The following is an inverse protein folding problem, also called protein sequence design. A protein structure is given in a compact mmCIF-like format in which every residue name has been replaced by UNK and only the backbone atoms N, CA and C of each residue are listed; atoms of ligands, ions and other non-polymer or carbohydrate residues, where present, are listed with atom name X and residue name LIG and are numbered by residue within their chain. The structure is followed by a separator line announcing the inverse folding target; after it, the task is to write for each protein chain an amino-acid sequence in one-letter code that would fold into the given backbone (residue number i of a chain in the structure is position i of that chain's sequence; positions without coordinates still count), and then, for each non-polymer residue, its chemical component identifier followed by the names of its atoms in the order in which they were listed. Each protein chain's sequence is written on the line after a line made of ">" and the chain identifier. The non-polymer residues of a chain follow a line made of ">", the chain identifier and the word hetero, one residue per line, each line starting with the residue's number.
data_IF_484500927704
#
_entry.id   IF_484500927704
#
_cell.length_a   1.000
_cell.length_b   1.000
_cell.length_c   1.000
_cell.angle_alpha   90.00
_cell.angle_beta   90.00
_cell.angle_gamma   90.00
#
_symmetry.space_group_name_H-M   'P 1'
#
loop_
_entity.id
_entity.type
_entity.pdbx_description
1 polymer ?
#
# COMPACT_ATOMS: atom_id res chain seq x y z
N UNK A 1 -68.28 3.19 -40.31
CA UNK A 1 -67.71 3.78 -41.31
C UNK A 1 -66.50 3.44 -41.76
N UNK A 2 -66.37 3.23 -42.87
CA UNK A 2 -66.26 3.02 -44.29
C UNK A 2 -65.39 3.42 -44.91
N UNK A 3 -64.31 2.78 -45.64
CA UNK A 3 -64.03 2.74 -46.49
C UNK A 3 -62.43 3.52 -47.12
N UNK A 4 -62.14 3.42 -48.33
CA UNK A 4 -61.71 1.74 -49.08
C UNK A 4 -59.66 2.81 -49.44
N UNK A 5 -59.57 1.15 -49.97
CA UNK A 5 -58.90 0.82 -51.39
C UNK A 5 -58.50 1.73 -52.45
N UNK A 6 -57.62 2.04 -52.90
CA UNK A 6 -57.17 1.91 -54.43
C UNK A 6 -55.54 1.21 -54.59
N UNK A 7 -54.80 0.17 -55.21
CA UNK A 7 -54.59 -0.93 -55.77
C UNK A 7 -54.36 0.06 -57.47
N UNK A 8 -53.01 -0.03 -58.20
CA UNK A 8 -53.24 -0.40 -59.39
C UNK A 8 -51.36 0.28 -59.61
N UNK A 9 -50.81 -0.22 -60.70
CA UNK A 9 -50.73 -1.20 -61.54
C UNK A 9 -49.01 -1.17 -61.72
N UNK A 10 -48.37 -2.45 -61.92
CA UNK A 10 -47.31 -2.60 -63.26
C UNK A 10 -47.49 -2.64 -64.74
N UNK A 11 -46.61 -2.21 -65.59
CA UNK A 11 -46.38 -3.05 -66.67
C UNK A 11 -45.21 -2.88 -66.68
N UNK A 12 -44.92 -4.31 -67.25
CA UNK A 12 -43.26 -4.82 -68.04
C UNK A 12 -43.32 -4.52 -68.96
N UNK A 13 -42.21 -4.56 -69.62
CA UNK A 13 -41.42 -5.19 -70.87
C UNK A 13 -40.07 -5.34 -71.19
N UNK A 14 -39.26 -6.39 -71.32
CA UNK A 14 -39.01 -7.05 -72.38
C UNK A 14 -37.48 -6.82 -72.72
N UNK A 15 -36.83 -7.62 -72.74
CA UNK A 15 -35.77 -8.17 -73.79
C UNK A 15 -35.01 -7.28 -74.46
N UNK A 16 -33.42 -7.22 -74.53
CA UNK A 16 -32.86 -7.41 -76.28
C UNK A 16 -31.56 -7.83 -75.23
N UNK A 17 -30.88 -9.03 -75.83
CA UNK A 17 -29.76 -9.73 -75.83
C UNK A 17 -28.79 -8.89 -76.84
N UNK A 18 -27.43 -8.51 -76.12
CA UNK A 18 -26.05 -9.09 -77.09
C UNK A 18 -24.93 -8.78 -75.96
N UNK A 19 -24.12 -9.66 -75.81
CA UNK A 19 -22.36 -9.54 -76.03
C UNK A 19 -21.83 -8.79 -76.12
N UNK A 20 -20.72 -8.57 -75.05
CA UNK A 20 -19.85 -8.23 -75.43
C UNK A 20 -18.52 -8.72 -74.32
N UNK A 21 -18.06 -9.68 -73.94
CA UNK A 21 -17.05 -9.96 -73.13
C UNK A 21 -15.82 -9.12 -72.97
N UNK A 22 -15.96 -8.67 -71.77
CA UNK A 22 -14.44 -7.78 -71.10
C UNK A 22 -14.29 -8.33 -69.96
N UNK A 23 -13.19 -8.91 -70.32
CA UNK A 23 -12.30 -9.65 -69.21
C UNK A 23 -11.84 -8.64 -67.84
N UNK A 24 -12.62 -8.53 -66.83
CA UNK A 24 -11.68 -7.75 -65.88
C UNK A 24 -11.04 -8.71 -64.95
N UNK A 25 -9.64 -8.80 -64.33
CA UNK A 25 -9.05 -9.54 -63.62
C UNK A 25 -9.59 -8.41 -62.63
N UNK A 26 -10.21 -9.32 -61.56
CA UNK A 26 -10.11 -8.93 -60.08
C UNK A 26 -9.07 -9.37 -59.12
N UNK A 27 -8.31 -8.03 -58.97
CA UNK A 27 -7.07 -8.36 -58.51
C UNK A 27 -7.97 -8.73 -56.54
N UNK A 28 -8.10 -9.87 -56.51
CA UNK A 28 -8.33 -9.90 -54.67
C UNK A 28 -7.14 -9.34 -53.95
N UNK A 29 -6.69 -8.24 -53.64
CA UNK A 29 -6.02 -7.75 -53.07
C UNK A 29 -6.04 -8.28 -51.36
N UNK A 30 -6.24 -9.55 -50.95
CA UNK A 30 -5.75 -9.96 -49.06
C UNK A 30 -5.09 -8.76 -48.96
N UNK A 31 -5.21 -8.06 -48.22
CA UNK A 31 -4.88 -7.54 -46.77
C UNK A 31 -4.86 -8.42 -46.17
N UNK A 32 -3.53 -9.18 -45.31
CA UNK A 32 -2.85 -9.91 -44.38
C UNK A 32 -2.98 -8.34 -43.26
N UNK A 33 -4.69 -7.99 -42.76
CA UNK A 33 -3.75 -7.15 -41.52
C UNK A 33 -3.02 -8.08 -40.53
N UNK A 34 -1.81 -7.87 -40.66
CA UNK A 34 -0.82 -8.32 -39.45
C UNK A 34 -0.88 -7.69 -38.13
N UNK A 35 -2.34 -8.02 -37.61
CA UNK A 35 -2.09 -7.82 -35.58
C UNK A 35 -1.22 -7.96 -35.48
N UNK A 36 -0.28 -7.07 -35.24
CA UNK A 36 0.85 -7.21 -34.57
C UNK A 36 0.41 -7.23 -32.89
N UNK A 37 0.42 -8.39 -32.57
CA UNK A 37 0.08 -8.59 -31.06
C UNK A 37 1.28 -7.79 -30.21
N UNK A 38 1.46 -6.68 -29.81
CA UNK A 38 2.12 -6.33 -29.34
C UNK A 38 2.20 -7.46 -27.94
N UNK A 39 2.96 -8.04 -28.00
CA UNK A 39 3.64 -8.96 -26.79
C UNK A 39 4.07 -7.88 -25.87
N UNK A 40 3.62 -7.80 -24.91
CA UNK A 40 4.63 -6.93 -24.22
C UNK A 40 5.67 -8.01 -23.88
N UNK A 41 6.71 -7.90 -23.91
CA UNK A 41 8.12 -8.71 -23.91
C UNK A 41 7.93 -8.19 -22.21
N UNK A 42 7.76 -9.31 -21.42
CA UNK A 42 8.39 -9.27 -20.27
C UNK A 42 9.77 -8.75 -20.24
N UNK A 43 9.94 -7.85 -19.63
CA UNK A 43 11.70 -7.30 -19.31
C UNK A 43 12.43 -8.44 -19.19
N UNK A 44 12.99 -9.01 -19.35
CA UNK A 44 14.18 -10.24 -19.64
C UNK A 44 15.38 -9.69 -18.16
N UNK A 45 15.08 -10.45 -16.82
CA UNK A 45 15.24 -10.61 -15.91
C UNK A 45 17.28 -10.15 -15.86
N UNK A 46 17.89 -9.06 -15.55
CA UNK A 46 18.97 -8.42 -15.78
C UNK A 46 19.60 -9.80 -15.45
N UNK A 47 21.47 -10.61 -16.00
CA UNK A 47 22.05 -11.20 -15.34
C UNK A 47 23.38 -10.78 -15.56
N UNK A 48 24.29 -11.39 -14.89
CA UNK A 48 25.89 -10.88 -14.28
C UNK A 48 26.70 -11.89 -14.21
N UNK A 49 27.70 -11.66 -14.70
CA UNK A 49 29.25 -12.45 -14.65
C UNK A 49 29.79 -13.22 -13.58
N UNK A 50 29.22 -11.70 -12.82
CA UNK A 50 29.11 -12.71 -11.36
C UNK A 50 28.66 -12.27 -10.10
N UNK A 51 28.37 -12.69 -9.02
CA UNK A 51 27.46 -12.70 -8.19
C UNK A 51 27.98 -10.91 -7.34
N UNK A 52 29.60 -10.17 -6.82
CA UNK A 52 29.56 -9.60 -7.10
C UNK A 52 29.02 -8.36 -7.84
N UNK A 53 29.28 -8.70 -8.96
CA UNK A 53 28.46 -7.46 -10.38
C UNK A 53 27.23 -7.39 -9.53
N UNK A 54 26.38 -8.41 -9.28
CA UNK A 54 25.35 -8.59 -9.37
C UNK A 54 24.72 -7.49 -7.97
N UNK A 55 25.90 -7.99 -7.16
CA UNK A 55 25.39 -7.03 -5.35
C UNK A 55 25.83 -5.31 -5.65
N UNK A 56 26.85 -4.86 -6.56
CA UNK A 56 26.93 -3.68 -6.37
C UNK A 56 25.96 -3.39 -7.58
N UNK A 57 25.31 -3.42 -9.00
CA UNK A 57 24.21 -2.84 -9.13
C UNK A 57 23.01 -2.87 -8.47
N UNK A 58 22.77 -3.90 -6.91
CA UNK A 58 21.63 -3.99 -6.39
C UNK A 58 22.07 -2.72 -5.50
N UNK A 59 23.46 -2.67 -5.29
CA UNK A 59 23.74 -1.35 -4.24
C UNK A 59 23.26 0.00 -4.65
N UNK A 60 23.67 -0.10 -6.01
CA UNK A 60 23.74 1.33 -6.82
C UNK A 60 22.31 1.83 -6.90
N UNK A 61 21.86 0.91 -7.53
CA UNK A 61 20.25 1.33 -7.87
C UNK A 61 19.31 1.03 -6.61
N UNK A 62 19.40 1.24 -5.43
CA UNK A 62 18.87 0.98 -3.62
C UNK A 62 18.69 2.28 -3.38
N UNK A 63 20.58 3.13 -3.94
CA UNK A 63 21.01 4.00 -3.12
C UNK A 63 20.45 5.46 -3.60
N UNK A 64 20.22 5.04 -5.06
CA UNK A 64 19.87 6.45 -5.87
C UNK A 64 17.90 5.83 -5.86
N UNK A 65 17.11 4.79 -5.17
CA UNK A 65 15.84 4.51 -5.59
C UNK A 65 15.43 3.98 -6.76
N UNK A 66 16.61 3.53 -7.82
CA UNK A 66 16.35 3.33 -8.97
C UNK A 66 15.16 2.18 -9.01
N UNK A 67 13.92 2.48 -9.27
CA UNK A 67 12.89 1.08 -9.52
C UNK A 67 12.67 0.90 -10.72
N UNK A 68 13.16 1.22 -11.73
CA UNK A 68 13.63 0.64 -13.02
C UNK A 68 14.55 -0.03 -13.52
N UNK A 69 15.69 0.12 -12.39
CA UNK A 69 16.92 -0.43 -12.49
C UNK A 69 16.75 -1.90 -11.41
N UNK A 70 15.76 -1.43 -10.36
CA UNK A 70 15.54 -2.67 -9.38
C UNK A 70 14.56 -3.55 -10.15
N UNK A 71 13.49 -3.57 -11.18
CA UNK A 71 12.33 -4.13 -11.95
C UNK A 71 13.29 -4.96 -12.67
N UNK A 72 14.54 -4.12 -13.45
CA UNK A 72 15.06 -5.10 -14.40
C UNK A 72 16.60 -6.12 -13.54
N UNK A 73 16.97 -5.85 -12.76
CA UNK A 73 17.63 -6.97 -11.18
C UNK A 73 16.76 -8.27 -11.10
N UNK A 74 15.63 -7.81 -10.01
CA UNK A 74 15.12 -8.96 -9.67
C UNK A 74 14.12 -9.64 -10.29
N UNK A 75 13.62 -8.65 -11.89
CA UNK A 75 12.83 -8.83 -12.62
C UNK A 75 10.65 -9.12 -12.50
N UNK A 76 10.10 -9.77 -13.08
CA UNK A 76 8.78 -9.63 -13.08
C UNK A 76 8.23 -10.18 -11.33
N UNK A 77 8.92 -10.97 -10.94
CA UNK A 77 9.06 -11.49 -9.43
C UNK A 77 8.97 -10.32 -8.25
N UNK A 78 10.21 -9.53 -8.45
CA UNK A 78 10.02 -8.46 -7.75
C UNK A 78 9.26 -7.17 -7.39
N UNK A 79 8.68 -7.12 -8.15
CA UNK A 79 7.25 -6.30 -8.53
C UNK A 79 6.86 -5.58 -6.98
N UNK A 80 6.30 -6.67 -6.34
CA UNK A 80 5.37 -6.67 -5.10
C UNK A 80 6.94 -6.36 -4.34
N UNK A 81 7.91 -6.33 -4.06
CA UNK A 81 8.79 -5.62 -2.87
C UNK A 81 9.77 -4.73 -3.53
N UNK A 82 9.65 -4.64 -4.40
CA UNK A 82 10.48 -2.85 -4.51
C UNK A 82 9.39 -1.88 -4.83
N UNK A 83 7.99 -2.03 -4.47
CA UNK A 83 7.30 -1.25 -5.10
C UNK A 83 5.92 -1.28 -4.44
N UNK A 84 5.76 -0.69 -3.02
CA UNK A 84 4.26 -0.66 -2.90
C UNK A 84 3.10 0.80 -2.95
N UNK A 85 1.94 0.21 -2.48
CA UNK A 85 1.16 1.44 -2.27
C UNK A 85 1.91 2.27 -0.78
N UNK A 86 3.30 2.13 -0.58
CA UNK A 86 3.84 3.58 0.70
C UNK A 86 5.29 3.62 -0.36
N UNK A 87 5.12 4.26 -1.26
CA UNK A 87 6.35 5.13 -1.82
C UNK A 87 7.72 5.53 -1.24
N UNK A 88 7.10 6.10 0.40
CA UNK A 88 7.86 6.99 1.38
C UNK A 88 8.85 5.62 2.06
N UNK A 89 7.82 4.91 2.63
CA UNK A 89 8.77 3.75 3.20
C UNK A 89 9.07 2.81 2.38
N UNK A 90 9.02 2.49 1.45
CA UNK A 90 9.61 1.42 0.14
C UNK A 90 11.13 2.45 -0.46
N UNK A 91 11.63 4.01 -0.42
CA UNK A 91 12.42 4.55 -0.71
C UNK A 91 13.47 4.52 1.18
N UNK A 92 12.75 4.25 1.74
CA UNK A 92 13.42 4.65 3.22
C UNK A 92 14.13 3.29 2.98
N UNK A 93 13.78 2.36 2.87
CA UNK A 93 14.12 1.08 3.63
C UNK A 93 15.41 0.83 2.24
N UNK A 94 14.99 1.53 1.05
CA UNK A 94 15.96 1.01 -0.42
C UNK A 94 17.34 1.94 0.04
N UNK A 95 17.20 2.94 0.80
CA UNK A 95 18.26 3.68 1.47
C UNK A 95 18.95 3.18 2.63
N UNK A 96 18.50 2.89 3.17
CA UNK A 96 19.16 1.99 4.29
C UNK A 96 19.26 0.93 4.35
N UNK A 97 19.02 0.10 3.23
CA UNK A 97 19.61 -1.24 3.07
C UNK A 97 21.30 -0.41 2.12
N UNK A 98 20.95 0.14 1.40
CA UNK A 98 22.43 0.71 0.53
C UNK A 98 23.13 1.35 1.59
N UNK A 99 22.77 2.06 2.78
CA UNK A 99 23.82 2.69 3.69
C UNK A 99 24.80 1.75 4.44
N UNK A 100 23.73 0.25 4.99
CA UNK A 100 24.34 -0.64 5.78
C UNK A 100 24.90 -1.61 4.23
N UNK A 101 24.64 -1.46 3.47
CA UNK A 101 25.44 -2.72 2.29
C UNK A 101 26.92 -1.78 2.19
N UNK A 102 26.70 -0.76 2.11
CA UNK A 102 28.33 0.34 1.98
C UNK A 102 28.99 0.39 3.55
N UNK A 103 28.93 0.11 4.48
CA UNK A 103 29.23 -0.25 5.26
C UNK A 103 30.19 -1.74 5.44
N UNK A 104 29.06 -3.05 5.15
CA UNK A 104 29.86 -4.21 5.39
C UNK A 104 28.99 -4.33 3.83
N UNK A 105 29.86 -5.39 3.29
CA UNK A 105 29.10 -6.59 2.50
C UNK A 105 30.08 -7.87 2.21
N UNK A 106 29.79 -9.11 2.25
CA UNK A 106 29.93 -9.82 2.02
C UNK A 106 28.82 -10.69 0.91
N UNK A 107 29.70 -11.19 -0.05
CA UNK A 107 29.39 -12.68 -0.65
C UNK A 107 29.61 -13.52 -0.79
N UNK A 108 28.59 -14.51 -0.38
CA UNK A 108 29.46 -15.98 0.34
C UNK A 108 28.65 -16.73 -1.18
N UNK A 109 29.83 -17.58 -2.00
CA UNK A 109 29.36 -18.64 -2.58
C UNK A 109 28.83 -20.30 -1.60
N UNK A 110 27.95 -20.73 -1.69
CA UNK A 110 27.61 -21.67 -0.99
C UNK A 110 28.86 -22.82 -0.96
N UNK A 111 29.54 -23.53 -0.34
CA UNK A 111 30.41 -24.54 -0.34
C UNK A 111 29.59 -25.84 -0.92
N UNK A 112 28.27 -26.55 -0.73
CA UNK A 112 27.99 -27.48 -1.38
C UNK A 112 27.39 -27.24 -2.38
N UNK A 113 26.66 -26.25 -2.53
CA UNK A 113 26.15 -25.56 -4.00
C UNK A 113 26.93 -24.59 -4.87
N UNK A 114 27.79 -24.58 -5.91
CA UNK A 114 28.48 -23.50 -6.09
C UNK A 114 27.46 -22.63 -7.28
N UNK A 115 26.62 -23.27 -7.34
CA UNK A 115 25.41 -22.46 -7.94
C UNK A 115 24.59 -21.26 -6.92
N UNK A 116 24.73 -21.13 -6.06
CA UNK A 116 23.93 -20.48 -5.20
C UNK A 116 24.92 -19.25 -4.18
N UNK A 117 24.84 -18.11 -4.09
CA UNK A 117 25.55 -17.25 -3.42
C UNK A 117 24.66 -16.18 -2.51
N UNK A 118 24.89 -15.71 -1.33
CA UNK A 118 24.00 -15.24 -0.30
C UNK A 118 25.00 -13.71 -0.30
N UNK A 119 24.46 -12.96 -0.44
CA UNK A 119 25.15 -11.25 0.20
C UNK A 119 24.35 -11.68 1.56
N UNK A 120 25.34 -11.00 2.58
CA UNK A 120 25.02 -10.32 4.36
C UNK A 120 25.62 -8.88 4.18
N UNK A 121 24.80 -8.02 4.81
CA UNK A 121 25.12 -6.36 4.90
C UNK A 121 25.24 -5.70 6.06
N UNK A 122 25.44 -5.34 6.50
CA UNK A 122 26.25 -4.04 7.46
C UNK A 122 26.53 -5.43 8.68
N UNK A 123 27.39 -4.38 9.72
CA UNK A 123 28.25 -5.15 11.11
C UNK A 123 27.62 -6.53 11.26
N UNK A 124 26.52 -6.80 11.37
CA UNK A 124 25.52 -7.97 11.75
C UNK A 124 25.59 -8.92 11.28
N UNK A 125 26.57 -8.98 9.79
CA UNK A 125 26.40 -9.74 8.67
C UNK A 125 24.86 -10.28 8.45
N UNK A 126 23.65 -9.52 8.42
CA UNK A 126 22.21 -9.67 8.53
C UNK A 126 21.76 -10.20 6.86
N UNK A 127 21.68 -11.13 6.63
CA UNK A 127 21.41 -12.27 5.05
C UNK A 127 20.59 -11.49 4.42
N UNK A 128 21.13 -10.84 3.02
CA UNK A 128 19.79 -10.73 2.64
C UNK A 128 18.97 -11.50 2.00
N UNK A 129 17.96 -11.46 1.99
CA UNK A 129 16.62 -12.25 1.96
C UNK A 129 16.47 -13.11 0.41
N UNK A 130 17.08 -12.26 -0.77
CA UNK A 130 17.28 -13.20 -1.86
C UNK A 130 18.09 -13.30 -2.42
N UNK A 131 18.24 -14.77 -2.62
CA UNK A 131 19.60 -15.33 -2.98
C UNK A 131 19.98 -15.34 -4.33
N UNK A 132 21.28 -15.06 -4.40
CA UNK A 132 21.83 -14.82 -5.53
C UNK A 132 22.05 -16.33 -6.61
N UNK A 133 21.69 -16.70 -7.71
CA UNK A 133 21.73 -18.02 -8.42
C UNK A 133 21.82 -17.59 -9.63
N UNK A 134 23.20 -19.11 -9.95
CA UNK A 134 23.84 -18.99 -11.63
C UNK A 134 23.00 -20.22 -11.80
N UNK A 135 22.61 -19.83 -13.69
CA UNK A 135 21.85 -20.34 -14.68
C UNK A 135 22.40 -20.05 -15.71
N UNK A 136 22.41 -21.15 -16.92
CA UNK A 136 23.39 -20.82 -18.09
C UNK A 136 24.41 -20.03 -17.48
N UNK A 137 24.91 -20.32 -17.38
CA UNK A 137 26.38 -19.35 -16.71
C UNK A 137 26.51 -18.03 -16.36
N UNK A 138 25.47 -17.36 -16.61
CA UNK A 138 25.17 -15.80 -15.64
C UNK A 138 24.41 -16.35 -14.37
N UNK A 139 24.92 -15.14 -13.07
CA UNK A 139 24.24 -15.15 -12.03
C UNK A 139 23.20 -13.81 -11.83
N UNK A 140 21.81 -13.64 -10.85
CA UNK A 140 20.80 -13.13 -11.26
C UNK A 140 19.95 -13.62 -10.15
N UNK A 141 19.28 -12.73 -9.56
CA UNK A 141 18.77 -12.64 -8.33
C UNK A 141 16.94 -13.59 -8.37
N UNK A 142 17.07 -14.85 -6.88
CA UNK A 142 16.54 -15.56 -7.32
C UNK A 142 14.68 -14.91 -6.59
N UNK A 143 14.25 -14.11 -7.14
CA UNK A 143 12.87 -12.70 -6.75
C UNK A 143 12.04 -13.96 -6.19
N UNK A 144 11.65 -15.02 -6.79
CA UNK A 144 10.56 -15.71 -6.70
C UNK A 144 10.93 -16.71 -5.02
N UNK A 145 11.71 -16.77 -4.61
CA UNK A 145 12.53 -17.31 -3.48
C UNK A 145 12.87 -16.51 -2.69
N UNK A 146 12.81 -15.47 -2.29
CA UNK A 146 13.41 -14.35 -1.71
C UNK A 146 11.99 -13.75 -1.40
N UNK A 147 11.19 -13.42 -2.47
CA UNK A 147 9.76 -12.93 -2.40
C UNK A 147 9.21 -13.13 -0.94
N UNK A 148 8.87 -14.35 -0.50
CA UNK A 148 8.17 -14.53 0.49
C UNK A 148 8.61 -13.78 1.83
N UNK A 149 9.70 -14.37 1.71
CA UNK A 149 10.26 -13.58 2.99
C UNK A 149 10.50 -11.80 3.36
N UNK A 150 10.91 -10.87 2.23
CA UNK A 150 10.78 -9.76 1.87
C UNK A 150 9.31 -9.46 2.47
N UNK A 151 8.12 -9.63 1.96
CA UNK A 151 6.70 -9.70 1.85
C UNK A 151 6.40 -9.86 3.62
N UNK A 152 7.05 -11.02 3.88
CA UNK A 152 6.35 -11.17 5.34
C UNK A 152 7.42 -10.24 6.47
N UNK A 153 8.09 -9.74 6.25
CA UNK A 153 9.42 -8.67 6.61
C UNK A 153 8.45 -7.66 6.96
N UNK A 154 8.24 -6.92 5.71
CA UNK A 154 7.14 -6.04 5.58
C UNK A 154 6.12 -5.87 6.28
N UNK A 155 5.18 -7.04 6.29
CA UNK A 155 4.03 -6.83 6.57
C UNK A 155 4.11 -7.17 8.33
N UNK A 156 5.27 -8.00 8.60
CA UNK A 156 5.26 -7.68 10.13
C UNK A 156 5.91 -6.36 11.02
N UNK A 157 6.57 -5.40 10.25
CA UNK A 157 7.15 -4.40 10.91
C UNK A 157 5.90 -3.27 10.30
N UNK A 158 5.38 -3.32 9.46
CA UNK A 158 4.40 -2.20 9.14
C UNK A 158 2.72 -2.50 10.17
N UNK A 159 2.61 -3.70 10.47
CA UNK A 159 1.15 -4.40 11.42
C UNK A 159 1.86 -3.83 13.09
N UNK A 160 3.14 -4.03 13.23
CA UNK A 160 3.97 -3.45 14.48
C UNK A 160 3.53 -2.24 14.68
N UNK A 161 4.14 -1.26 13.53
CA UNK A 161 3.57 0.09 13.52
C UNK A 161 2.14 0.26 13.53
N UNK A 162 1.28 0.11 13.10
CA UNK A 162 0.34 0.24 13.38
C UNK A 162 -0.94 -0.03 14.30
N UNK A 163 -0.45 -0.95 14.78
CA UNK A 163 -0.32 -1.79 16.60
C UNK A 163 0.36 -0.11 17.53
N UNK A 164 0.90 0.33 17.29
CA UNK A 164 2.10 1.50 17.81
C UNK A 164 0.76 2.77 17.74
N UNK A 165 0.69 2.94 16.17
CA UNK A 165 -0.34 4.03 16.33
C UNK A 165 -1.29 3.83 16.38
N UNK A 166 -1.85 2.97 16.92
CA UNK A 166 -3.38 2.58 17.79
C UNK A 166 -3.12 3.60 18.63
N UNK A 167 -2.37 2.86 19.72
CA UNK A 167 -1.79 2.89 20.84
C UNK A 167 -1.94 4.48 21.12
N UNK A 168 -0.93 5.00 20.71
CA UNK A 168 -0.39 6.59 20.12
C UNK A 168 -1.47 7.01 20.00
N UNK A 169 -2.79 7.06 19.39
CA UNK A 169 -4.10 7.56 18.96
C UNK A 169 -4.60 7.77 20.28
N UNK A 170 -4.96 6.48 21.36
CA UNK A 170 -5.75 7.17 22.56
C UNK A 170 -5.09 8.06 23.22
N UNK A 171 -3.70 7.65 23.58
CA UNK A 171 -3.13 9.05 24.52
C UNK A 171 -3.17 9.93 23.83
N UNK A 172 -2.95 10.34 22.77
CA UNK A 172 -3.20 11.57 22.03
C UNK A 172 -5.07 11.85 22.30
N UNK A 173 -5.61 11.43 22.01
CA UNK A 173 -7.70 11.50 22.51
C UNK A 173 -7.38 11.98 23.19
N UNK A 174 -6.98 11.07 24.80
CA UNK A 174 -6.86 11.89 26.33
C UNK A 174 -6.49 12.99 26.37
N UNK A 175 -5.45 13.15 25.65
CA UNK A 175 -4.61 14.89 26.14
C UNK A 175 -5.52 16.15 25.35
N UNK A 176 -5.86 15.64 24.29
CA UNK A 176 -6.40 16.33 23.78
C UNK A 176 -7.79 16.83 24.42
N UNK A 177 -8.99 15.61 24.98
CA UNK A 177 -10.07 16.09 25.48
C UNK A 177 -9.71 16.46 27.04
N UNK A 178 -8.28 16.95 27.65
CA UNK A 178 -7.85 17.72 28.72
C UNK A 178 -8.15 18.81 28.82
N UNK A 179 -8.26 19.67 27.38
CA UNK A 179 -8.63 21.15 27.36
C UNK A 179 -9.93 21.22 26.43
N UNK A 180 -10.23 22.36 26.24
CA UNK A 180 -11.51 22.95 25.33
C UNK A 180 -10.71 23.28 23.82
N UNK A 181 -10.86 23.43 23.11
CA UNK A 181 -10.71 23.27 21.85
C UNK A 181 -12.07 24.27 20.70
N UNK A 182 -11.75 25.18 20.00
CA UNK A 182 -12.13 25.72 18.97
C UNK A 182 -13.86 26.14 19.61
N UNK A 183 -13.24 27.11 20.72
CA UNK A 183 -14.38 27.07 21.49
C UNK A 183 -15.62 26.53 21.67
N UNK A 184 -15.44 25.25 21.71
CA UNK A 184 -16.82 24.03 21.99
C UNK A 184 -17.30 24.51 23.51
N UNK A 185 -16.69 25.32 24.22
CA UNK A 185 -17.67 25.16 25.70
C UNK A 185 -17.16 24.08 26.50
N UNK A 186 -17.22 22.73 25.54
CA UNK A 186 -17.01 21.30 26.03
C UNK A 186 -15.59 20.93 26.34
N UNK A 187 -15.21 19.85 26.95
CA UNK A 187 -13.82 19.07 26.83
C UNK A 187 -14.63 17.74 25.51
N UNK A 188 -13.89 17.55 24.66
CA UNK A 188 -14.03 17.00 23.73
C UNK A 188 -13.14 16.02 23.27
N UNK A 189 -13.25 15.10 22.18
CA UNK A 189 -12.62 14.21 21.67
C UNK A 189 -11.90 14.30 20.36
N UNK A 190 -10.60 14.59 19.56
CA UNK A 190 -10.58 15.01 18.31
C UNK A 190 -11.16 14.35 17.10
N UNK A 191 -12.15 14.99 16.35
CA UNK A 191 -12.81 14.15 15.34
C UNK A 191 -11.84 13.69 14.09
N UNK A 192 -10.64 14.37 13.97
CA UNK A 192 -9.39 14.19 12.93
C UNK A 192 -8.36 14.00 13.24
N UNK A 193 -7.28 13.64 12.76
CA UNK A 193 -5.93 13.26 13.04
C UNK A 193 -5.46 14.65 12.93
N UNK A 194 -5.52 15.08 11.18
CA UNK A 194 -5.05 16.36 11.26
C UNK A 194 -6.07 17.74 11.34
N UNK A 195 -6.09 18.51 11.57
CA UNK A 195 -6.89 19.73 12.17
C UNK A 195 -7.25 20.44 10.50
N UNK A 196 -8.28 20.88 9.99
CA UNK A 196 -9.08 21.92 9.41
C UNK A 196 -7.77 23.14 9.61
N UNK A 197 -7.26 23.29 8.64
CA UNK A 197 -6.58 24.89 8.36
C UNK A 197 -7.20 25.87 8.99
N UNK A 198 -6.38 26.51 9.92
CA UNK A 198 -6.83 27.67 11.11
C UNK A 198 -7.63 27.09 12.37
N UNK A 199 -7.46 25.89 12.45
CA UNK A 199 -8.95 24.75 13.53
C UNK A 199 -7.85 24.51 14.09
N UNK A 200 -8.12 24.23 15.64
CA UNK A 200 -7.52 22.33 16.21
C UNK A 200 -8.71 21.59 16.59
N UNK A 201 -9.44 21.06 15.18
CA UNK A 201 -10.37 20.10 15.40
C UNK A 201 -10.27 19.09 15.20
N UNK A 202 -8.57 18.75 15.34
CA UNK A 202 -7.68 17.43 14.90
C UNK A 202 -6.71 17.22 16.16
N UNK A 203 -5.72 16.06 16.03
CA UNK A 203 -4.60 15.72 16.81
C UNK A 203 -3.81 16.86 16.25
N UNK A 204 -3.63 16.86 15.64
CA UNK A 204 -2.35 17.66 14.86
C UNK A 204 -2.48 19.01 14.07
N UNK A 205 -2.45 20.49 14.76
CA UNK A 205 -2.36 21.46 13.71
C UNK A 205 -1.55 22.48 13.81
N UNK A 206 -1.38 23.26 12.65
CA UNK A 206 0.00 24.26 12.74
C UNK A 206 -0.19 25.62 13.78
N UNK A 207 0.75 25.67 14.72
CA UNK A 207 0.40 27.34 14.83
C UNK A 207 0.77 28.36 14.68
N UNK A 208 0.26 29.62 14.71
CA UNK A 208 0.66 30.85 14.14
C UNK A 208 2.22 30.98 13.24
N UNK A 209 2.81 30.55 14.05
CA UNK A 209 4.50 30.76 13.76
C UNK A 209 5.02 29.63 12.91
N UNK A 210 4.01 28.68 12.06
CA UNK A 210 3.88 27.57 11.93
C UNK A 210 4.76 26.37 12.77
N UNK A 211 4.92 26.29 13.46
CA UNK A 211 5.27 25.22 14.17
C UNK A 211 4.33 23.93 14.67
N UNK A 212 4.65 22.60 14.66
CA UNK A 212 4.12 21.80 14.66
C UNK A 212 3.40 21.93 16.32
N UNK A 213 1.74 21.55 16.55
CA UNK A 213 1.21 21.45 17.79
C UNK A 213 0.27 20.51 17.54
N UNK A 214 -0.48 20.33 18.91
CA UNK A 214 -1.35 19.08 19.20
C UNK A 214 -0.25 18.14 19.58
N UNK A 215 -1.61 17.03 20.10
CA UNK A 215 -0.67 15.63 20.91
C UNK A 215 0.22 14.75 20.16
N UNK A 216 -0.59 14.96 18.77
CA UNK A 216 1.15 13.96 17.99
C UNK A 216 1.35 15.01 16.93
N UNK A 217 2.05 15.61 17.53
CA UNK A 217 2.91 17.39 16.46
C UNK A 217 4.00 16.94 16.14
N UNK A 218 4.73 16.13 16.83
CA UNK A 218 5.86 15.74 17.39
C UNK A 218 6.51 14.44 16.06
N UNK A 219 5.49 13.58 15.92
CA UNK A 219 4.97 12.64 15.69
C UNK A 219 5.03 12.36 14.24
N UNK A 220 3.75 14.04 13.69
CA UNK A 220 3.38 14.16 11.92
C UNK A 220 4.38 15.00 11.29
N UNK A 221 5.09 15.93 12.49
CA UNK A 221 6.00 16.77 11.81
C UNK A 221 7.24 15.70 11.27
N UNK A 222 7.70 14.65 11.91
CA UNK A 222 8.97 13.22 11.77
C UNK A 222 8.19 13.01 10.45
N UNK A 223 6.59 13.00 10.60
CA UNK A 223 6.65 11.56 8.92
C UNK A 223 6.51 12.61 7.59
N UNK A 224 6.48 14.43 8.36
CA UNK A 224 6.57 14.76 7.16
C UNK A 224 8.36 15.08 6.38
N UNK A 225 9.04 15.01 7.55
CA UNK A 225 10.77 15.08 7.27
C UNK A 225 10.84 13.77 6.80
N UNK A 226 10.36 12.38 6.83
CA UNK A 226 10.49 11.80 6.47
C UNK A 226 9.90 11.20 4.64
N UNK A 227 9.12 12.36 4.78
CA UNK A 227 8.34 12.75 3.53
C UNK A 227 7.15 12.19 3.17
N UNK A 228 6.52 12.16 4.30
CA UNK A 228 4.70 11.19 4.17
C UNK A 228 4.20 13.07 3.69
N UNK A 229 3.29 13.05 2.21
CA UNK A 229 1.93 14.21 2.36
C UNK A 229 0.97 13.51 3.74
N UNK A 230 0.70 14.95 3.91
CA UNK A 230 -1.02 14.82 4.84
C UNK A 230 -2.00 14.37 4.34
N UNK A 231 -2.48 13.83 3.32
CA UNK A 231 -3.71 13.72 2.12
C UNK A 231 -4.32 12.27 1.84
N UNK A 232 -3.32 11.48 1.47
CA UNK A 232 -3.44 10.44 0.72
C UNK A 232 -2.28 9.21 0.53
N UNK A 233 -1.45 9.32 0.84
CA UNK A 233 -0.21 8.23 1.23
C UNK A 233 -0.26 7.82 2.41
N UNK A 234 -0.46 6.31 2.50
CA UNK A 234 -0.26 5.35 3.43
C UNK A 234 0.71 5.48 4.87
N UNK A 235 0.33 5.78 5.61
CA UNK A 235 1.27 5.85 6.67
C UNK A 235 2.20 4.33 7.72
N UNK A 236 3.50 4.12 6.75
CA UNK A 236 4.40 2.76 7.14
C UNK A 236 3.06 1.75 6.85
N UNK A 237 2.75 2.01 5.37
CA UNK A 237 1.59 1.11 4.72
C UNK A 237 0.38 0.40 5.35
N UNK A 238 0.03 1.50 5.89
CA UNK A 238 -1.19 1.46 6.33
C UNK A 238 -2.09 2.91 6.66
N UNK A 239 -3.41 2.79 6.43
CA UNK A 239 -4.94 4.12 6.30
C UNK A 239 -5.20 3.98 7.62
N UNK A 240 -5.50 5.27 8.21
CA UNK A 240 -5.99 5.59 9.24
C UNK A 240 -7.37 6.22 9.75
N UNK A 241 -8.13 5.98 10.45
CA UNK A 241 -10.06 6.67 10.04
C UNK A 241 -10.12 6.80 11.91
N UNK A 242 -10.52 7.64 11.67
CA UNK A 242 -11.44 8.04 13.04
C UNK A 242 -12.41 7.73 13.22
N UNK A 243 -13.33 6.29 14.16
CA UNK A 243 -14.81 5.96 13.64
C UNK A 243 -15.76 6.96 14.76
N UNK A 244 -17.07 7.27 13.97
CA UNK A 244 -17.68 8.21 15.00
C UNK A 244 -18.72 7.39 15.88
N UNK A 245 -18.93 6.11 16.14
CA UNK A 245 -19.65 5.55 16.82
C UNK A 245 -19.08 4.18 17.20
N UNK A 246 -19.60 3.55 18.42
CA UNK A 246 -19.46 1.73 18.53
C UNK A 246 -20.67 1.18 17.48
N UNK A 247 -20.89 0.00 17.90
CA UNK A 247 -21.74 -0.92 17.28
C UNK A 247 -21.57 -1.77 18.59
N UNK A 248 -22.76 -2.96 18.71
CA UNK A 248 -23.36 -3.93 20.25
C UNK A 248 -22.32 -4.81 20.44
N UNK A 249 -21.55 -5.07 19.58
CA UNK A 249 -20.28 -5.97 20.47
C UNK A 249 -19.77 -5.55 21.08
N UNK A 250 -19.63 -3.88 20.82
CA UNK A 250 -18.65 -3.32 21.94
C UNK A 250 -18.46 -2.76 23.32
N UNK A 251 -18.10 -2.96 24.06
CA UNK A 251 -18.19 -2.42 25.61
C UNK A 251 -19.51 -1.17 25.64
N UNK A 252 -20.23 -1.22 26.83
CA UNK A 252 -21.20 -0.85 26.47
C UNK A 252 -22.65 -0.71 25.49
N UNK A 253 -22.77 -1.59 24.43
CA UNK A 253 -23.10 -1.50 22.89
C UNK A 253 -23.31 -0.86 22.44
N UNK A 254 -24.64 -0.29 21.50
CA UNK A 254 -24.70 0.98 20.28
C UNK A 254 -24.47 2.45 21.03
N UNK A 255 -23.44 2.95 20.69
CA UNK A 255 -23.51 4.80 20.94
C UNK A 255 -22.77 4.86 20.10
N UNK A 256 -23.47 6.19 19.79
CA UNK A 256 -23.07 7.35 19.01
C UNK A 256 -21.79 8.57 19.72
N UNK A 257 -20.54 8.51 19.12
CA UNK A 257 -19.77 9.40 19.59
C UNK A 257 -19.65 10.64 19.71
N UNK A 258 -20.93 11.16 18.52
CA UNK A 258 -20.36 12.31 17.91
C UNK A 258 -21.86 12.89 18.44
N UNK A 259 -22.60 13.91 19.63
CA UNK A 259 -23.50 14.27 19.92
C UNK A 259 -23.40 16.05 19.37
N UNK A 260 -24.50 16.42 18.84
CA UNK A 260 -24.37 18.09 18.05
C UNK A 260 -23.74 18.48 17.61
N UNK A 261 -22.62 17.87 16.82
CA UNK A 261 -21.43 17.95 16.24
C UNK A 261 -20.08 17.90 17.00
N UNK A 262 -19.85 17.59 18.30
CA UNK A 262 -19.23 17.23 19.54
C UNK A 262 -18.62 15.98 19.78
N UNK A 263 -17.70 15.66 19.49
CA UNK A 263 -17.11 13.81 19.90
C UNK A 263 -17.12 13.62 21.73
N UNK A 264 -17.89 13.76 22.64
CA UNK A 264 -18.26 13.42 23.92
C UNK A 264 -18.56 12.21 24.19
N UNK A 265 -18.97 11.09 23.13
CA UNK A 265 -19.70 9.75 23.65
C UNK A 265 -18.44 9.20 23.72
N UNK A 266 -17.31 9.47 23.38
CA UNK A 266 -16.01 8.19 22.79
C UNK A 266 -15.52 8.63 22.05
N UNK A 267 -14.07 7.54 21.42
CA UNK A 267 -13.59 7.41 20.37
C UNK A 267 -12.98 5.92 19.98
N UNK A 268 -12.52 6.40 19.19
CA UNK A 268 -12.32 5.09 18.04
C UNK A 268 -11.53 4.99 16.73
N UNK A 269 -10.31 4.14 16.24
CA UNK A 269 -9.46 4.39 15.30
C UNK A 269 -9.76 3.25 14.96
N UNK A 270 -9.77 2.60 12.83
CA UNK A 270 -8.91 1.71 12.62
C UNK A 270 -8.70 1.90 11.80
N UNK A 271 -7.41 1.02 11.26
CA UNK A 271 -6.38 0.87 10.55
C UNK A 271 -6.22 -0.23 9.98
N UNK A 272 -6.33 0.45 8.51
CA UNK A 272 -6.38 -1.04 7.33
C UNK A 272 -5.13 -0.93 6.02
N UNK A 273 -4.08 -2.12 6.29
CA UNK A 273 -3.60 -2.04 4.92
C UNK A 273 -3.66 -1.40 3.98
N UNK A 274 -2.61 -0.61 3.06
CA UNK A 274 -3.24 0.22 1.89
C UNK A 274 -3.07 -0.86 0.97
N UNK A 275 -2.08 -1.54 1.10
CA UNK A 275 -2.33 -2.77 -0.19
C UNK A 275 -2.40 -4.20 0.81
N UNK A 276 -3.44 -5.46 0.01
CA UNK A 276 -3.51 -6.67 1.07
C UNK A 276 -2.38 -7.58 0.52
N UNK A 277 -1.60 -8.29 1.84
CA UNK A 277 -0.58 -9.12 1.81
C UNK A 277 0.91 -8.81 0.96
N UNK A 278 1.00 -7.67 0.87
CA UNK A 278 1.89 -6.58 0.56
C UNK A 278 2.61 -5.41 1.45
N UNK A 279 1.43 -4.45 2.09
CA UNK A 279 1.74 -3.76 2.85
C UNK A 279 1.18 -4.41 4.10
N UNK A 280 0.33 -4.97 3.88
CA UNK A 280 -0.35 -5.90 5.30
C UNK A 280 -1.53 -6.90 5.14
N UNK A 281 -1.44 -7.80 6.24
CA UNK A 281 -2.82 -8.38 6.62
C UNK A 281 -3.97 -8.45 7.15
N UNK A 282 -3.40 -7.96 8.23
CA UNK A 282 -4.14 -7.64 9.06
C UNK A 282 -4.79 -6.06 9.39
N UNK A 283 -6.42 -5.94 9.76
CA UNK A 283 -7.10 -4.72 10.00
C UNK A 283 -6.95 -4.46 11.66
N UNK A 284 -6.63 -3.72 12.15
CA UNK A 284 -6.81 -2.88 13.35
C UNK A 284 -7.65 -2.33 13.69
N UNK A 285 -8.23 -2.32 15.35
CA UNK A 285 -9.41 -1.31 15.61
C UNK A 285 -8.89 -0.95 17.24
N UNK A 286 -8.91 0.26 17.54
CA UNK A 286 -9.01 0.75 18.85
C UNK A 286 -10.12 1.79 19.34
N UNK A 287 -10.38 1.23 20.81
CA UNK A 287 -11.48 2.43 21.18
C UNK A 287 -10.81 3.19 22.12
N UNK A 288 -11.21 3.70 23.18
CA UNK A 288 -11.16 4.52 24.37
C UNK A 288 -10.47 3.51 25.91
N UNK A 289 -10.40 1.89 25.73
CA UNK A 289 -9.99 0.99 26.95
C UNK A 289 -8.33 1.03 26.35
N UNK A 290 -8.07 1.16 25.01
CA UNK A 290 -6.59 1.21 24.69
C UNK A 290 -6.26 -0.64 24.11
N UNK A 291 -7.86 -1.31 23.95
CA UNK A 291 -7.53 -2.94 23.45
C UNK A 291 -7.38 -2.58 22.24
N UNK A 292 -6.25 -2.76 21.23
CA UNK A 292 -5.87 -3.18 19.93
C UNK A 292 -6.62 -4.62 19.55
N UNK A 293 -7.66 -4.51 18.87
CA UNK A 293 -8.14 -5.48 17.81
C UNK A 293 -7.55 -5.88 16.64
N UNK A 294 -7.26 -7.27 16.47
CA UNK A 294 -6.92 -7.10 14.78
C UNK A 294 -8.02 -8.38 13.98
N UNK A 295 -8.16 -8.68 12.75
CA UNK A 295 -8.74 -9.21 12.06
C UNK A 295 -8.39 -9.45 10.51
N UNK A 296 -8.10 -10.37 10.20
CA UNK A 296 -7.81 -10.47 8.66
C UNK A 296 -9.11 -10.57 7.79
N UNK A 297 -9.52 -8.94 7.38
CA UNK A 297 -10.80 -8.78 6.56
C UNK A 297 -10.34 -8.74 5.13
N UNK A 298 -9.09 -9.86 4.41
CA UNK A 298 -9.19 -10.04 3.38
C UNK A 298 -8.89 -9.58 2.12
N UNK A 299 -8.96 -9.28 1.13
CA UNK A 299 -8.44 -8.71 0.16
C UNK A 299 -9.49 -7.16 -0.46
N UNK A 300 -10.03 -7.36 0.19
CA UNK A 300 -11.25 -5.88 0.29
C UNK A 300 -11.34 -5.10 1.67
N UNK A 301 -10.17 -5.48 2.54
CA UNK A 301 -10.36 -4.74 3.54
C UNK A 301 -10.04 -3.19 3.71
N UNK A 302 -9.63 -2.74 2.16
CA UNK A 302 -9.78 -1.25 2.47
C UNK A 302 -10.84 -0.45 2.11
N UNK A 303 -11.38 -1.64 0.99
CA UNK A 303 -13.09 -0.73 0.81
C UNK A 303 -14.32 -0.97 1.89
N UNK A 304 -13.90 -2.34 2.54
CA UNK A 304 -14.55 -2.75 3.91
C UNK A 304 -14.97 -0.73 4.90
N UNK A 305 -13.07 -1.08 5.11
CA UNK A 305 -12.66 0.01 6.13
C UNK A 305 -13.06 1.29 5.82
N UNK A 306 -13.17 1.78 4.56
CA UNK A 306 -13.49 2.84 4.37
C UNK A 306 -15.26 3.09 4.21
N UNK A 307 -15.57 2.20 4.48
CA UNK A 307 -17.67 2.07 4.74
C UNK A 307 -17.15 1.78 6.65
N UNK A 308 -16.74 1.44 6.96
CA UNK A 308 -17.07 1.34 8.53
C UNK A 308 -16.79 2.50 8.88
N UNK A 309 -17.92 2.69 9.87
CA UNK A 309 -18.28 4.17 10.34
C UNK A 309 -18.05 3.89 11.88
N UNK A 310 -18.42 2.70 12.52
CA UNK A 310 -18.13 2.13 14.07
C UNK A 310 -17.52 1.06 14.79
N UNK A 311 -17.00 1.06 15.62
CA UNK A 311 -16.16 0.61 16.09
C UNK A 311 -17.03 -0.76 16.82
N UNK A 312 -16.76 -2.10 16.22
CA UNK A 312 -17.34 -2.93 16.47
C UNK A 312 -17.01 -4.67 17.01
N UNK A 313 -15.62 -4.57 17.20
CA UNK A 313 -15.32 -5.93 17.99
C UNK A 313 -15.88 -7.08 18.44
N UNK A 314 -16.81 -7.58 16.88
CA UNK A 314 -17.06 -8.68 17.71
C UNK A 314 -16.75 -10.47 17.64
N UNK A 315 -17.14 -11.18 17.99
CA UNK A 315 -16.08 -12.37 18.07
C UNK A 315 -15.70 -13.12 16.87
N UNK A 316 -15.33 -12.37 15.49
CA UNK A 316 -14.19 -12.90 14.32
C UNK A 316 -13.33 -11.75 14.65
N UNK A 317 -13.32 -10.84 16.05
CA UNK A 317 -11.73 -10.20 15.62
C UNK A 317 -11.20 -10.17 17.01
N UNK A 318 -10.06 -10.49 17.53
CA UNK A 318 -9.08 -10.95 18.21
C UNK A 318 -8.26 -9.86 18.45
N UNK A 319 -7.78 -10.15 20.10
CA UNK A 319 -6.79 -8.50 20.91
C UNK A 319 -5.87 -9.56 19.94
N UNK A 320 -4.73 -8.34 19.56
CA UNK A 320 -3.39 -8.87 19.41
C UNK A 320 -2.77 -9.19 20.79
N UNK A 321 -2.01 -9.96 20.24
CA UNK A 321 -1.18 -10.58 21.66
C UNK A 321 0.55 -10.44 21.79
N UNK A 322 0.68 -8.99 21.27
CA UNK A 322 1.79 -8.44 21.52
C UNK A 322 2.20 -7.65 22.51
N UNK A 323 2.55 -8.24 23.65
CA UNK A 323 3.46 -8.37 24.77
C UNK A 323 4.13 -7.15 24.15
N UNK A 324 4.39 -6.27 24.38
CA UNK A 324 5.85 -5.29 24.30
C UNK A 324 6.60 -5.70 25.63
N UNK A 325 7.62 -5.76 25.28
CA UNK A 325 8.38 -5.84 26.29
C UNK A 325 8.31 -4.66 27.11
N UNK A 326 8.61 -4.43 28.66
CA UNK A 326 7.83 -2.80 28.65
C UNK A 326 9.54 -2.10 28.79
N UNK A 327 10.54 -2.59 28.53
CA UNK A 327 11.72 -2.14 28.62
C UNK A 327 12.12 -1.58 26.94
N UNK A 328 11.14 -1.39 26.46
CA UNK A 328 11.08 -0.64 24.92
C UNK A 328 10.81 0.52 25.11
N UNK A 329 9.58 0.66 25.92
CA UNK A 329 9.04 2.23 26.35
C UNK A 329 9.66 3.52 26.73
N UNK A 330 10.79 2.77 27.70
CA UNK A 330 12.16 3.83 28.40
C UNK A 330 13.05 4.09 27.94
N UNK A 331 12.76 5.00 26.84
CA UNK A 331 14.34 5.52 25.95
C UNK A 331 13.73 6.28 24.79
N UNK A 332 13.11 7.90 25.62
CA UNK A 332 13.44 9.07 24.64
C UNK A 332 13.28 10.21 25.74
N UNK A 333 14.45 10.35 26.18
CA UNK A 333 14.70 11.25 27.20
C UNK A 333 15.62 12.38 26.22
#
# INVERSE_FOLDING_TARGET
>A
MTKEKHMKSRPSTSITRNSLLVFWVAILSCTLAVTVYAQSTAQAQKAFDTPQQAVEALIAATGSYDVSALLEIFGPDGKDFIASADPVRDKNVAAAFAAKANEKKVVTIDPKNKTLAILSVGNDDFPFPVPIVKQSGKWHFNSKEGRNEILLRRIGANELDAIQVCRGFVDAQKEYASEVHDNSGVNQYAQKIISTPGKRDGLFWRNEDGTPGGPIGENVARAIEEGYSSKTSPYHGYYFKVLKGQGPAAALGQLDYVIEAVMIGGFALVAVPAEYRVTGVKTFMVSYDGIVYEKDMGPDSLNLAKNMERYNPDKTWHRTDDQWPADLVATSD
#
